data_IF_892935795100
#
_entry.id   IF_892935795100
#
_cell.length_a   1.000
_cell.length_b   1.000
_cell.length_c   1.000
_cell.angle_alpha   90.00
_cell.angle_beta   90.00
_cell.angle_gamma   90.00
#
_symmetry.space_group_name_H-M   'P 1'
#
loop_
_entity.id
_entity.type
_entity.pdbx_description
1 polymer ?
#
# COMPACT_ATOMS: atom_id res chain seq x y z
N UNK A 1 -0.13 30.75 19.28
CA UNK A 1 0.36 30.59 17.77
C UNK A 1 -0.05 29.32 17.33
N UNK A 2 -1.04 28.40 16.86
CA UNK A 2 -1.42 27.78 16.19
C UNK A 2 -0.59 27.57 15.06
N UNK A 3 0.63 26.76 15.00
CA UNK A 3 1.02 26.58 13.77
C UNK A 3 0.50 25.23 13.43
N UNK A 4 -0.32 25.46 12.51
CA UNK A 4 -1.34 24.16 11.67
C UNK A 4 0.06 23.89 10.65
N UNK A 5 0.51 22.46 11.19
CA UNK A 5 1.72 21.86 10.32
C UNK A 5 0.76 20.96 9.11
N UNK A 6 0.81 21.58 8.36
CA UNK A 6 0.39 21.13 7.00
C UNK A 6 0.65 19.97 6.36
N UNK A 7 2.18 19.22 7.05
CA UNK A 7 2.74 18.20 6.92
C UNK A 7 2.01 17.46 7.55
N UNK A 8 1.17 16.96 7.59
CA UNK A 8 0.45 15.52 8.64
C UNK A 8 1.22 15.85 10.25
N UNK A 9 -0.27 16.41 11.01
CA UNK A 9 -0.47 15.61 11.82
C UNK A 9 -0.10 14.49 12.79
N UNK A 10 0.98 14.24 13.21
CA UNK A 10 1.30 13.05 13.53
C UNK A 10 0.64 12.90 15.29
N UNK A 11 0.76 13.93 15.75
CA UNK A 11 -0.17 13.69 17.19
C UNK A 11 -1.53 12.65 17.15
N UNK A 12 -2.48 12.33 16.46
CA UNK A 12 -3.28 11.52 16.75
C UNK A 12 -2.66 9.93 16.34
N UNK A 13 -1.54 9.81 16.16
CA UNK A 13 -0.63 8.34 16.31
C UNK A 13 -0.14 8.34 17.95
N UNK A 14 0.16 9.25 18.27
CA UNK A 14 0.66 8.92 19.49
C UNK A 14 -0.21 9.17 20.76
N UNK A 15 -1.17 9.99 20.36
CA UNK A 15 -2.41 10.14 21.26
C UNK A 15 -3.79 9.02 21.34
N UNK A 16 -3.86 8.47 20.43
CA UNK A 16 -4.98 7.61 20.20
C UNK A 16 -4.74 6.51 19.46
N UNK A 17 -4.85 4.99 20.35
CA UNK A 17 -4.37 3.90 20.16
C UNK A 17 -5.66 3.46 19.06
N UNK A 18 -6.33 3.60 19.34
CA UNK A 18 -7.52 3.14 18.16
C UNK A 18 -7.39 3.49 16.85
N UNK A 19 -6.84 5.05 16.34
CA UNK A 19 -6.32 5.48 15.66
C UNK A 19 -4.84 5.01 15.01
N UNK A 20 -4.30 4.49 16.15
CA UNK A 20 -2.92 3.83 15.52
C UNK A 20 -3.08 2.39 14.74
N UNK A 21 -3.95 2.13 15.24
CA UNK A 21 -4.28 0.72 15.02
C UNK A 21 -5.60 0.67 13.18
N UNK A 22 -6.31 1.40 13.34
CA UNK A 22 -7.01 1.94 12.23
C UNK A 22 -5.76 2.36 10.94
N UNK A 23 -4.69 3.01 11.39
CA UNK A 23 -3.88 3.47 10.42
C UNK A 23 -2.61 2.68 10.13
N UNK A 24 -2.71 1.53 11.01
CA UNK A 24 -1.89 0.39 10.47
C UNK A 24 -2.74 -0.30 9.72
N UNK A 25 -3.60 -1.08 10.13
CA UNK A 25 -4.14 -1.63 9.05
C UNK A 25 -4.30 -1.29 7.86
N UNK A 26 -4.75 -0.02 7.75
CA UNK A 26 -4.73 0.68 6.41
C UNK A 26 -3.37 0.74 5.35
N UNK A 27 -2.37 0.81 6.50
CA UNK A 27 -1.49 1.02 5.58
C UNK A 27 -0.80 -0.14 5.01
N UNK A 28 -0.66 -1.34 6.38
CA UNK A 28 -0.63 -2.50 5.41
C UNK A 28 -1.28 -2.83 4.13
N UNK A 29 -2.81 -2.43 4.26
CA UNK A 29 -3.86 -3.08 3.40
C UNK A 29 -3.24 -2.64 1.94
N UNK A 30 -2.69 -0.76 1.78
CA UNK A 30 -2.46 -0.27 0.51
C UNK A 30 -1.12 -1.09 -0.47
N UNK A 31 -0.33 -1.12 1.45
CA UNK A 31 1.08 -2.03 0.79
C UNK A 31 0.83 -3.24 0.75
N UNK A 32 0.04 -3.88 0.75
CA UNK A 32 -0.11 -5.43 0.38
C UNK A 32 -0.64 -5.38 -0.83
N UNK A 33 -1.72 -4.04 -1.56
CA UNK A 33 -2.67 -4.23 -2.56
C UNK A 33 -1.32 -3.40 -3.91
N UNK A 34 -0.37 -2.47 -3.00
CA UNK A 34 0.46 -1.94 -4.45
C UNK A 34 1.43 -3.38 -4.77
N UNK A 35 1.92 -4.07 -3.74
CA UNK A 35 2.85 -5.37 -3.92
C UNK A 35 2.07 -6.22 -4.52
N UNK A 36 0.92 -6.83 -4.34
CA UNK A 36 0.02 -7.42 -5.34
C UNK A 36 0.10 -7.17 -6.65
N UNK A 37 -0.02 -5.88 -6.89
CA UNK A 37 -0.26 -5.32 -8.06
C UNK A 37 0.97 -5.26 -9.36
N UNK A 38 2.41 -5.50 -8.59
CA UNK A 38 3.99 -5.81 -9.11
C UNK A 38 3.91 -7.27 -8.83
N UNK A 39 3.68 -7.89 -8.03
CA UNK A 39 4.45 -9.50 -8.07
C UNK A 39 3.13 -10.17 -8.78
N UNK A 40 2.00 -9.89 -9.06
CA UNK A 40 0.95 -10.80 -9.73
C UNK A 40 1.90 -10.82 -11.19
N UNK A 41 2.20 -9.58 -11.87
CA UNK A 41 2.72 -9.46 -12.99
C UNK A 41 4.38 -10.60 -13.01
N UNK A 42 5.32 -10.22 -12.34
CA UNK A 42 6.26 -10.42 -12.02
C UNK A 42 6.45 -12.26 -12.13
N UNK A 43 5.24 -12.50 -11.16
CA UNK A 43 4.90 -14.42 -10.96
C UNK A 43 4.84 -14.76 -12.55
N UNK A 44 3.42 -13.95 -12.94
CA UNK A 44 3.33 -15.01 -14.34
C UNK A 44 3.94 -14.79 -15.27
N UNK A 45 5.19 -13.77 -15.62
CA UNK A 45 6.55 -13.53 -16.74
C UNK A 45 7.51 -14.87 -15.88
N UNK A 46 7.57 -14.87 -14.25
CA UNK A 46 8.66 -16.00 -14.30
C UNK A 46 7.75 -17.99 -14.67
N UNK A 47 6.83 -17.73 -14.48
CA UNK A 47 6.26 -18.85 -14.88
C UNK A 47 5.98 -19.28 -15.90
N UNK A 48 5.60 -18.22 -16.84
CA UNK A 48 5.33 -18.15 -18.19
C UNK A 48 6.26 -18.35 -19.42
N UNK A 49 7.05 -17.38 -19.16
CA UNK A 49 8.58 -16.79 -19.82
C UNK A 49 7.55 -15.39 -21.17
N UNK A 50 6.55 -15.43 -21.01
CA UNK A 50 5.54 -14.31 -22.01
C UNK A 50 5.11 -13.12 -21.36
N UNK A 51 5.57 -12.73 -22.02
CA UNK A 51 4.90 -10.83 -21.89
C UNK A 51 3.18 -10.68 -21.91
N UNK A 52 3.07 -11.21 -23.14
CA UNK A 52 1.60 -11.20 -23.43
C UNK A 52 0.88 -11.50 -22.81
N UNK A 53 1.07 -12.89 -22.04
CA UNK A 53 0.38 -13.49 -20.66
C UNK A 53 0.17 -12.34 -19.47
N UNK A 54 1.33 -11.65 -19.32
CA UNK A 54 1.11 -10.54 -18.43
C UNK A 54 0.34 -9.45 -18.92
N UNK A 55 0.41 -9.16 -19.96
CA UNK A 55 -0.36 -7.90 -20.42
C UNK A 55 -2.01 -8.12 -20.43
N UNK A 56 -2.55 -10.04 -20.47
CA UNK A 56 -4.05 -9.83 -20.90
C UNK A 56 -4.46 -10.38 -19.02
N UNK A 57 -3.72 -10.60 -18.29
CA UNK A 57 -3.74 -11.00 -16.91
C UNK A 57 -3.27 -9.62 -16.42
N UNK A 58 -2.97 -8.82 -16.42
CA UNK A 58 -2.98 -6.98 -15.58
C UNK A 58 -4.10 -6.72 -15.18
N UNK A 59 -4.59 -6.38 -14.17
CA UNK A 59 -5.59 -5.56 -13.59
C UNK A 59 -6.21 -4.34 -14.43
#
# INVERSE_FOLDING_TARGET
MNQKSWLINLSLLKTHPAYRAVFIARFISILSLGLLGVAVPVQIQMLTHSSWLVGLSSP
#
